data_IF_264551114691
#
_entry.id   IF_264551114691
#
_cell.length_a   1.000
_cell.length_b   1.000
_cell.length_c   1.000
_cell.angle_alpha   90.00
_cell.angle_beta   90.00
_cell.angle_gamma   90.00
#
_symmetry.space_group_name_H-M   'P 1'
#
loop_
_entity.id
_entity.type
_entity.pdbx_description
1 polymer ?
#
# COMPACT_ATOMS: atom_id res chain seq x y z
N UNK A 1 -8.77 -10.57 3.89
CA UNK A 1 -7.32 -10.55 3.20
C UNK A 1 -6.74 -11.29 3.24
N UNK A 2 -6.57 -12.40 2.45
CA UNK A 2 -6.16 -13.99 3.10
C UNK A 2 -6.84 -14.72 2.25
N UNK A 3 -5.82 -15.88 2.05
CA UNK A 3 -6.15 -17.08 2.22
C UNK A 3 -6.09 -17.28 0.85
N UNK A 4 -5.08 -16.39 -0.21
CA UNK A 4 -5.06 -17.31 -1.59
C UNK A 4 -5.99 -16.30 -2.52
N UNK A 5 -6.37 -14.82 -1.67
CA UNK A 5 -6.93 -14.57 -2.77
C UNK A 5 -5.89 -13.45 -3.58
N UNK A 6 -6.34 -12.92 -4.99
CA UNK A 6 -5.23 -12.68 -5.77
C UNK A 6 -5.48 -11.29 -5.87
N UNK A 7 -4.58 -10.38 -4.54
CA UNK A 7 -4.83 -9.25 -4.16
C UNK A 7 -3.14 -8.51 -4.22
N UNK A 8 -3.45 -7.49 -5.05
CA UNK A 8 -1.72 -6.59 -4.72
C UNK A 8 -2.16 -5.66 -3.44
N UNK A 9 -1.15 -5.46 -2.48
CA UNK A 9 -1.40 -4.40 -1.66
C UNK A 9 -0.82 -3.15 -1.90
N UNK A 10 -0.63 -2.03 -2.03
CA UNK A 10 -0.10 -0.88 -2.66
C UNK A 10 0.31 0.01 -1.51
N UNK A 11 1.19 0.63 -0.96
CA UNK A 11 1.07 1.36 0.05
C UNK A 11 2.11 2.89 -0.89
N UNK A 12 0.78 3.68 -0.61
CA UNK A 12 0.97 4.85 -1.06
C UNK A 12 1.98 6.08 -0.74
N UNK A 13 2.15 5.38 0.12
CA UNK A 13 3.60 6.77 1.11
C UNK A 13 4.99 6.12 0.44
N UNK A 14 5.84 7.33 0.68
CA UNK A 14 7.19 7.45 -0.19
C UNK A 14 8.19 6.20 0.28
N UNK A 15 9.11 5.70 -0.56
CA UNK A 15 9.88 4.66 -0.15
C UNK A 15 9.97 4.68 0.94
N UNK A 16 10.85 5.76 1.83
CA UNK A 16 11.08 5.76 3.70
C UNK A 16 10.39 5.26 4.11
N UNK A 17 9.05 5.11 3.98
CA UNK A 17 8.15 5.02 5.03
C UNK A 17 7.42 3.51 4.77
N UNK A 18 7.87 2.76 3.17
CA UNK A 18 7.81 1.57 3.21
C UNK A 18 8.85 1.04 3.23
N UNK A 19 10.09 1.28 3.52
CA UNK A 19 11.23 -0.07 4.12
C UNK A 19 11.39 0.69 5.42
N UNK A 20 10.32 1.10 6.26
CA UNK A 20 10.12 1.19 7.85
C UNK A 20 9.61 0.30 8.01
N UNK A 21 8.30 0.34 7.42
CA UNK A 21 7.45 -0.93 8.01
C UNK A 21 6.05 -1.01 7.00
N UNK A 22 5.82 -1.89 6.31
CA UNK A 22 5.00 -2.23 5.47
C UNK A 22 4.06 -3.48 5.57
N UNK A 23 2.52 -3.18 5.23
CA UNK A 23 2.02 -4.71 5.61
C UNK A 23 2.66 -5.82 4.72
N UNK A 24 2.46 -7.05 5.19
CA UNK A 24 2.95 -7.85 4.50
C UNK A 24 2.91 -8.17 3.11
N UNK A 25 3.76 -8.52 2.04
CA UNK A 25 3.50 -8.68 0.97
C UNK A 25 3.28 -6.85 0.08
N UNK A 26 2.93 -6.22 0.61
CA UNK A 26 2.72 -4.84 -0.28
C UNK A 26 4.21 -4.44 -1.23
N UNK A 27 3.23 -3.50 -2.20
CA UNK A 27 4.68 -3.00 -3.03
C UNK A 27 4.38 -1.74 -2.78
N UNK A 28 5.27 -1.17 -3.07
CA UNK A 28 5.67 0.39 -3.18
C UNK A 28 5.12 1.18 -4.23
N UNK A 29 4.33 2.13 -4.15
CA UNK A 29 4.11 3.05 -5.27
C UNK A 29 3.61 4.10 -4.93
N UNK A 30 4.75 5.41 -4.47
CA UNK A 30 4.62 6.48 -3.72
C UNK A 30 3.46 7.28 -5.10
N UNK A 31 2.68 7.84 -4.56
CA UNK A 31 1.64 8.77 -4.99
C UNK A 31 2.11 9.65 -6.10
N UNK A 32 3.33 10.33 -5.88
CA UNK A 32 3.88 11.16 -7.58
C UNK A 32 4.58 10.23 -8.23
N UNK A 33 4.54 8.90 -8.02
CA UNK A 33 4.92 8.03 -9.30
C UNK A 33 3.77 6.78 -10.03
N UNK A 34 2.32 7.68 -9.49
CA UNK A 34 1.43 6.75 -9.73
C UNK A 34 1.35 6.44 -11.29
N UNK A 35 2.15 7.29 -12.35
CA UNK A 35 2.06 7.46 -13.55
C UNK A 35 2.97 5.75 -13.71
N UNK A 36 3.72 5.21 -12.95
CA UNK A 36 4.63 4.05 -13.49
C UNK A 36 3.67 2.68 -12.75
N UNK A 37 2.46 2.89 -12.38
CA UNK A 37 1.38 2.02 -12.30
C UNK A 37 1.87 0.50 -13.07
N UNK A 38 1.64 0.85 -14.01
CA UNK A 38 1.24 -0.19 -15.66
C UNK A 38 2.47 -1.09 -15.61
N UNK A 39 4.08 -0.79 -14.97
CA UNK A 39 5.30 -1.19 -15.07
C UNK A 39 4.69 -2.50 -13.55
N UNK A 40 4.63 -1.51 -12.76
CA UNK A 40 4.54 -2.91 -11.71
C UNK A 40 3.28 -3.59 -11.14
N UNK A 41 2.28 -2.88 -11.79
CA UNK A 41 1.09 -3.70 -12.16
C UNK A 41 0.37 -3.84 -13.08
N UNK A 42 1.00 -4.87 -13.66
CA UNK A 42 0.93 -5.25 -15.55
C UNK A 42 -0.81 -5.65 -15.33
N UNK A 43 -0.97 -6.40 -14.45
CA UNK A 43 -2.65 -7.26 -14.84
C UNK A 43 -3.61 -6.06 -13.98
N UNK A 44 -4.30 -4.97 -14.71
CA UNK A 44 -5.43 -4.27 -15.21
C UNK A 44 -6.86 -4.93 -14.16
N UNK A 45 -7.02 -6.55 -14.15
CA UNK A 45 -7.91 -6.72 -14.24
C UNK A 45 -7.87 -7.73 -12.43
N UNK A 46 -6.61 -7.40 -11.74
CA UNK A 46 -6.53 -7.85 -10.33
C UNK A 46 -7.14 -7.03 -9.70
N UNK A 47 -7.38 -7.79 -8.25
CA UNK A 47 -7.54 -6.55 -7.17
C UNK A 47 -6.47 -5.62 -6.66
N UNK A 48 -6.71 -4.50 -6.39
CA UNK A 48 -5.53 -3.57 -5.87
C UNK A 48 -6.18 -3.16 -4.99
N UNK A 49 -5.22 -3.06 -3.71
CA UNK A 49 -5.88 -2.44 -2.51
C UNK A 49 -4.85 -1.41 -1.72
N UNK A 50 -5.25 -0.26 -1.74
CA UNK A 50 -4.64 1.05 -1.54
C UNK A 50 -4.31 1.58 -0.16
N UNK A 51 -3.34 2.00 0.04
CA UNK A 51 -3.08 2.28 1.68
C UNK A 51 -2.33 3.12 1.75
N UNK A 52 -2.27 3.85 3.12
CA UNK A 52 -1.30 4.88 3.26
C UNK A 52 -1.22 4.52 4.80
N UNK A 53 -1.32 6.07 5.57
CA UNK A 53 -0.75 5.96 6.55
C UNK A 53 -1.27 5.46 7.93
N UNK A 54 -2.98 6.71 7.27
CA UNK A 54 -3.68 6.79 8.04
C UNK A 54 -4.96 7.36 7.45
N UNK A 55 -6.24 7.58 8.27
CA UNK A 55 -7.09 8.35 7.41
C UNK A 55 -7.17 10.12 7.31
N UNK A 56 -6.17 10.64 7.47
CA UNK A 56 -5.81 11.74 7.45
C UNK A 56 -5.23 12.44 5.73
N UNK A 57 -4.56 10.33 5.42
CA UNK A 57 -3.91 11.34 4.62
C UNK A 57 -4.65 10.76 3.46
N UNK A 58 -4.06 11.35 2.26
CA UNK A 58 -5.22 11.72 1.25
C UNK A 58 -4.60 10.68 0.12
N UNK A 59 -2.90 10.34 0.36
CA UNK A 59 -2.31 9.95 -0.66
C UNK A 59 -3.29 8.58 -1.22
N UNK A 60 -3.50 7.93 -0.90
CA UNK A 60 -4.06 6.46 -1.06
C UNK A 60 -5.00 6.72 -2.03
N UNK A 61 -6.11 7.36 -1.26
CA UNK A 61 -7.55 7.93 -2.26
C UNK A 61 -7.06 8.30 -3.15
N UNK A 62 -6.45 9.59 -3.33
CA UNK A 62 -5.94 10.42 -5.00
C UNK A 62 -5.65 8.81 -5.70
N UNK A 63 -4.22 8.11 -4.89
CA UNK A 63 -3.82 7.58 -6.05
C UNK A 63 -4.87 6.25 -6.70
N UNK A 64 -5.95 5.88 -6.08
CA UNK A 64 -6.67 4.76 -6.06
C UNK A 64 -7.46 5.32 -7.05
N UNK A 65 -8.09 6.62 -7.24
CA UNK A 65 -8.55 7.09 -8.00
C UNK A 65 -8.09 7.15 -9.46
N UNK A 66 -6.38 7.80 -9.34
CA UNK A 66 -5.85 7.58 -10.43
C UNK A 66 -5.73 6.02 -11.44
N UNK A 67 -5.55 5.51 -10.36
CA UNK A 67 -5.56 4.31 -10.68
C UNK A 67 -6.66 3.41 -11.75
N UNK A 68 -8.01 3.99 -10.83
CA UNK A 68 -9.09 3.87 -11.52
C UNK A 68 -9.80 4.52 -12.98
N UNK A 69 -8.94 5.58 -13.15
CA UNK A 69 -8.48 6.52 -14.50
C UNK A 69 -7.67 5.76 -15.65
N UNK A 70 -6.64 4.70 -14.60
CA UNK A 70 -6.00 4.56 -15.69
C UNK A 70 -6.27 2.67 -16.22
N UNK A 71 -7.77 2.22 -15.80
CA UNK A 71 -8.37 1.31 -16.17
C UNK A 71 -8.15 -0.38 -15.56
N UNK A 72 -7.71 0.22 -14.35
CA UNK A 72 -7.81 -0.82 -13.03
C UNK A 72 -8.81 -1.13 -12.67
N UNK A 73 -9.47 -2.06 -12.97
CA UNK A 73 -10.85 -2.68 -12.57
C UNK A 73 -11.65 -2.31 -11.03
N UNK A 74 -10.41 -3.11 -10.23
CA UNK A 74 -10.72 -3.85 -8.70
C UNK A 74 -10.09 -2.81 -8.13
N UNK A 75 -10.37 -1.59 -7.64
CA UNK A 75 -9.27 -1.02 -7.32
C UNK A 75 -10.30 -0.62 -5.83
N UNK A 76 -9.59 -1.06 -4.15
CA UNK A 76 -10.43 -0.93 -3.38
C UNK A 76 -9.10 0.04 -2.31
N UNK A 77 -9.81 0.82 -1.49
CA UNK A 77 -9.11 1.74 -0.36
C UNK A 77 -9.46 1.08 0.84
N UNK A 78 -7.87 0.98 1.31
CA UNK A 78 -8.08 0.44 3.07
C UNK A 78 -7.51 2.25 3.46
N UNK A 79 -8.68 2.45 4.15
CA UNK A 79 -8.76 4.01 4.68
C UNK A 79 -8.28 4.46 5.93
N UNK A 80 -8.46 2.77 7.08
CA UNK A 80 -8.23 3.24 8.04
C UNK A 80 -6.28 3.13 8.23
N UNK A 81 -5.84 2.35 7.19
CA UNK A 81 -4.26 2.47 6.52
C UNK A 81 -3.31 1.73 7.63
N UNK A 82 -2.22 1.99 7.31
CA UNK A 82 -1.22 1.09 8.14
C UNK A 82 -0.86 1.71 9.71
N UNK A 83 -1.04 2.73 9.89
CA UNK A 83 -0.98 2.63 11.76
C UNK A 83 -2.46 1.89 12.29
N UNK A 84 -3.48 1.77 11.71
CA UNK A 84 -4.67 1.38 12.27
C UNK A 84 -4.21 -0.60 12.49
N UNK A 85 -3.71 -0.83 11.09
CA UNK A 85 -3.14 -2.18 10.65
C UNK A 85 -2.05 -2.31 11.77
N UNK A 86 -1.17 -1.73 12.43
CA UNK A 86 -0.33 -1.73 13.78
C UNK A 86 -0.85 -1.79 14.74
N UNK A 87 -1.37 -1.11 15.40
CA UNK A 87 -2.09 -0.93 16.01
C UNK A 87 -2.90 -1.81 16.72
N UNK A 88 -4.03 -3.12 15.99
CA UNK A 88 -4.31 -3.69 15.91
C UNK A 88 -3.32 -5.18 16.30
N UNK A 89 -1.98 -4.89 16.65
CA UNK A 89 -1.17 -5.79 16.32
C UNK A 89 -0.89 -6.67 15.73
N UNK A 90 -0.80 -6.64 14.40
CA UNK A 90 -0.38 -7.49 13.41
C UNK A 90 0.84 -7.18 13.04
N UNK A 91 1.08 -8.33 11.82
CA UNK A 91 2.87 -8.03 11.42
C UNK A 91 2.80 -7.35 10.93
N UNK A 92 4.35 -6.87 10.55
CA UNK A 92 4.35 -5.79 9.28
C UNK A 92 5.78 -6.83 8.94
N UNK A 93 6.00 -6.07 8.04
CA UNK A 93 7.46 -6.33 7.38
C UNK A 93 8.09 -5.39 6.78
N UNK A 94 9.55 -5.29 6.89
CA UNK A 94 10.16 -3.69 6.61
C UNK A 94 11.67 -4.19 7.15
N UNK A 95 12.30 -2.88 7.47
CA UNK A 95 13.65 -2.77 7.73
C UNK A 95 13.94 -1.47 8.66
N UNK A 96 14.12 -2.16 10.00
CA UNK A 96 13.93 -1.29 11.23
C UNK A 96 14.83 -0.72 11.21
N UNK A 97 15.13 0.94 11.18
CA UNK A 97 16.13 1.83 11.58
C UNK A 97 16.75 1.54 12.01
N UNK A 98 18.23 2.15 12.59
CA UNK A 98 19.08 2.22 13.25
C UNK A 98 18.55 2.63 14.36
N UNK A 99 19.39 1.40 15.75
CA UNK A 99 18.99 2.14 16.73
C UNK A 99 17.51 1.71 17.08
N UNK A 100 16.82 0.83 16.31
CA UNK A 100 15.37 0.29 16.87
C UNK A 100 15.75 -0.90 17.40
N UNK A 101 15.39 -1.28 18.24
CA UNK A 101 15.54 -2.41 19.17
C UNK A 101 14.58 -3.76 17.92
N UNK A 102 14.89 -4.48 17.98
CA UNK A 102 14.21 -5.34 16.88
C UNK A 102 13.67 -6.26 17.99
N UNK A 103 13.14 -6.22 19.03
CA UNK A 103 13.21 -6.95 20.09
C UNK A 103 11.59 -7.08 20.31
#
# INVERSE_FOLDING_TARGET
MDRGEDFVLVEALSRKHYESSHLPGAINLPYEFVDEAERVLPDKDAEVVVYCMNPACTASAEEARELEGMGYKKVLHYAAGKQDWIGAGLRVEGRPGPGRSSA
#
